data_IF_835492043469
#
_entry.id   IF_835492043469
#
_cell.length_a   1.000
_cell.length_b   1.000
_cell.length_c   1.000
_cell.angle_alpha   90.00
_cell.angle_beta   90.00
_cell.angle_gamma   90.00
#
_symmetry.space_group_name_H-M   'P 1'
#
loop_
_entity.id
_entity.type
_entity.pdbx_description
1 polymer ?
#
# COMPACT_ATOMS: atom_id res chain seq x y z
N UNK A 1 -84.89 18.47 14.49
CA UNK A 1 -83.55 18.39 14.84
C UNK A 1 -82.82 17.56 13.95
N UNK A 2 -83.08 17.41 13.06
CA UNK A 2 -82.67 16.19 11.82
C UNK A 2 -81.55 17.18 11.12
N UNK A 3 -81.07 17.99 10.91
CA UNK A 3 -79.66 18.41 9.78
C UNK A 3 -78.45 18.15 10.36
N UNK A 4 -77.93 17.84 12.09
CA UNK A 4 -76.88 17.52 12.96
C UNK A 4 -76.36 16.01 12.72
N UNK A 5 -77.02 15.27 12.27
CA UNK A 5 -76.89 13.44 12.20
C UNK A 5 -76.08 13.29 10.95
N UNK A 6 -76.50 14.22 9.43
CA UNK A 6 -76.19 13.84 8.49
C UNK A 6 -74.39 14.31 8.74
N UNK A 7 -74.50 15.31 9.15
CA UNK A 7 -72.88 15.99 8.92
C UNK A 7 -71.59 14.56 9.52
N UNK A 8 -72.27 14.31 10.86
CA UNK A 8 -71.11 13.26 11.36
C UNK A 8 -71.22 11.95 10.36
N UNK A 9 -72.33 11.58 9.81
CA UNK A 9 -72.27 10.28 9.03
C UNK A 9 -71.26 10.30 7.40
N UNK A 10 -71.45 11.80 6.91
CA UNK A 10 -70.75 12.43 5.62
C UNK A 10 -68.99 12.30 6.35
N UNK A 11 -68.60 12.73 7.49
CA UNK A 11 -67.31 12.95 7.77
C UNK A 11 -66.71 11.28 8.49
N UNK A 12 -67.35 10.53 8.51
CA UNK A 12 -66.95 9.28 8.68
C UNK A 12 -66.87 8.13 7.73
N UNK A 13 -67.56 8.69 6.51
CA UNK A 13 -66.99 7.70 5.48
C UNK A 13 -66.00 8.97 4.90
N UNK A 14 -65.71 9.93 4.68
CA UNK A 14 -64.85 10.50 4.12
C UNK A 14 -63.00 10.23 5.09
N UNK A 15 -63.39 10.17 6.26
CA UNK A 15 -62.11 9.41 6.93
C UNK A 15 -61.81 7.71 6.90
N UNK A 16 -63.25 7.17 6.47
CA UNK A 16 -62.76 6.03 6.18
C UNK A 16 -62.36 5.36 4.69
N UNK A 17 -62.64 6.09 4.00
CA UNK A 17 -62.41 6.40 2.54
C UNK A 17 -61.00 6.61 2.46
N UNK A 18 -60.18 7.64 3.38
CA UNK A 18 -58.70 7.98 3.37
C UNK A 18 -58.06 7.02 3.55
N UNK A 19 -58.28 6.27 4.70
CA UNK A 19 -57.97 5.31 5.31
C UNK A 19 -57.73 3.77 4.30
N UNK A 20 -58.70 3.50 3.76
CA UNK A 20 -58.48 2.73 2.53
C UNK A 20 -57.80 3.09 1.95
N UNK A 21 -57.61 4.20 1.05
CA UNK A 21 -56.77 4.77 0.31
C UNK A 21 -54.83 4.79 0.32
N UNK A 22 -55.24 4.74 1.87
CA UNK A 22 -53.29 4.85 2.51
C UNK A 22 -52.97 3.39 2.58
N UNK A 23 -54.09 2.15 2.99
CA UNK A 23 -53.58 0.77 3.06
C UNK A 23 -53.46 0.34 1.64
N UNK A 24 -54.07 0.74 0.76
CA UNK A 24 -54.24 -0.15 -1.31
C UNK A 24 -52.64 0.60 -1.42
N UNK A 25 -52.22 1.85 -1.29
CA UNK A 25 -51.12 2.27 -1.98
C UNK A 25 -49.69 1.20 -0.95
N UNK A 26 -49.71 1.51 0.40
CA UNK A 26 -48.71 1.01 0.70
C UNK A 26 -48.51 -0.68 0.08
N UNK A 27 -50.00 -1.23 0.15
CA UNK A 27 -49.48 -2.47 -0.32
C UNK A 27 -49.24 -2.93 -2.09
N UNK A 28 -49.73 -1.98 -2.40
CA UNK A 28 -49.13 -1.96 -4.25
C UNK A 28 -47.56 -1.75 -4.16
N UNK A 29 -47.25 -0.74 -3.09
CA UNK A 29 -45.64 -0.12 -3.12
C UNK A 29 -44.75 -1.87 -2.91
N UNK A 30 -45.21 -2.11 -2.00
CA UNK A 30 -44.51 -3.72 -1.30
C UNK A 30 -44.87 -4.80 -2.40
N UNK A 31 -45.83 -4.63 -2.80
CA UNK A 31 -46.36 -6.01 -4.13
C UNK A 31 -45.15 -5.64 -5.21
N UNK A 32 -44.73 -4.50 -5.47
CA UNK A 32 -44.68 -4.49 -6.85
C UNK A 32 -42.94 -4.27 -6.76
N UNK A 33 -42.54 -3.81 -5.59
CA UNK A 33 -41.03 -4.64 -5.01
C UNK A 33 -40.55 -5.86 -4.77
N UNK A 34 -41.58 -6.78 -4.66
CA UNK A 34 -41.37 -8.04 -4.78
C UNK A 34 -41.62 -8.63 -6.23
N UNK A 35 -42.74 -8.04 -6.88
CA UNK A 35 -42.62 -8.79 -8.59
C UNK A 35 -41.84 -7.93 -9.65
N UNK A 36 -41.46 -7.31 -8.99
CA UNK A 36 -40.06 -6.67 -10.19
C UNK A 36 -38.74 -7.49 -9.41
N UNK A 37 -38.76 -8.20 -8.59
CA UNK A 37 -37.87 -9.46 -8.40
C UNK A 37 -37.52 -10.74 -8.38
N UNK A 38 -38.55 -10.93 -9.53
CA UNK A 38 -38.76 -12.26 -9.34
C UNK A 38 -38.52 -13.12 -11.01
N UNK A 39 -38.32 -12.18 -12.37
CA UNK A 39 -38.64 -12.67 -13.46
C UNK A 39 -37.39 -11.75 -14.42
N UNK A 40 -36.46 -12.50 -15.15
CA UNK A 40 -34.95 -12.13 -15.46
C UNK A 40 -33.88 -11.47 -14.63
N UNK A 41 -32.76 -12.06 -14.63
CA UNK A 41 -32.15 -12.92 -15.27
C UNK A 41 -30.83 -13.20 -14.90
N UNK A 42 -30.68 -15.07 -15.61
CA UNK A 42 -29.47 -15.58 -15.59
C UNK A 42 -28.90 -16.25 -14.78
N UNK A 43 -28.52 -17.69 -14.39
CA UNK A 43 -27.47 -18.19 -13.70
C UNK A 43 -26.16 -16.95 -13.39
N UNK A 44 -25.98 -17.41 -11.89
CA UNK A 44 -24.53 -16.65 -11.36
C UNK A 44 -23.72 -17.08 -12.07
N UNK A 45 -23.06 -17.03 -13.49
CA UNK A 45 -21.63 -17.00 -13.41
C UNK A 45 -20.65 -15.95 -12.83
N UNK A 46 -20.55 -16.43 -11.48
CA UNK A 46 -19.54 -16.04 -11.18
C UNK A 46 -17.89 -16.14 -12.33
N UNK A 47 -18.65 -14.77 -12.67
CA UNK A 47 -16.87 -14.10 -13.45
C UNK A 47 -15.97 -14.62 -12.60
N UNK A 48 -15.01 -15.73 -12.53
CA UNK A 48 -13.56 -15.35 -11.98
C UNK A 48 -13.06 -15.02 -13.26
N UNK A 49 -13.26 -13.69 -12.67
CA UNK A 49 -11.93 -13.03 -13.67
C UNK A 49 -10.96 -13.78 -13.20
N UNK A 50 -9.73 -14.12 -14.17
CA UNK A 50 -8.63 -14.95 -13.74
C UNK A 50 -7.92 -13.85 -12.41
N UNK A 51 -7.64 -14.51 -11.37
CA UNK A 51 -6.85 -14.07 -10.29
C UNK A 51 -5.70 -12.82 -10.71
N UNK A 52 -5.40 -12.03 -10.78
CA UNK A 52 -4.63 -11.18 -10.88
C UNK A 52 -3.56 -11.43 -9.76
N UNK A 53 -2.21 -12.27 -10.82
CA UNK A 53 -0.87 -12.59 -9.43
C UNK A 53 0.24 -12.06 -10.48
N UNK A 54 1.30 -11.57 -9.93
CA UNK A 54 2.51 -11.38 -10.25
C UNK A 54 3.50 -12.36 -9.57
N UNK A 55 4.78 -12.32 -9.89
CA UNK A 55 5.38 -12.62 -9.06
C UNK A 55 7.17 -12.77 -9.42
N UNK A 56 7.97 -12.65 -8.51
CA UNK A 56 9.54 -12.29 -9.36
C UNK A 56 10.62 -13.45 -8.44
N UNK A 57 10.83 -13.88 -8.73
CA UNK A 57 11.78 -15.24 -8.57
C UNK A 57 13.33 -14.27 -8.49
N UNK A 58 13.51 -13.32 -9.56
CA UNK A 58 15.09 -12.84 -9.62
C UNK A 58 16.09 -13.49 -10.05
N UNK A 59 15.69 -15.06 -11.20
CA UNK A 59 16.12 -16.13 -11.87
C UNK A 59 16.85 -15.51 -12.79
N UNK A 60 16.59 -14.56 -13.71
CA UNK A 60 17.10 -13.86 -14.75
C UNK A 60 17.85 -12.64 -14.50
N UNK A 61 19.06 -12.86 -14.97
CA UNK A 61 20.79 -11.60 -14.74
C UNK A 61 20.06 -10.36 -15.59
N UNK A 62 19.71 -8.97 -14.97
CA UNK A 62 18.99 -8.10 -15.44
C UNK A 62 19.93 -7.11 -14.79
N UNK A 63 20.07 -6.06 -15.52
CA UNK A 63 20.04 -4.99 -14.88
C UNK A 63 19.29 -3.78 -15.40
N UNK A 64 18.16 -3.27 -14.53
CA UNK A 64 17.19 -1.99 -14.39
C UNK A 64 17.47 -0.91 -14.31
N UNK A 65 17.93 0.16 -15.46
CA UNK A 65 18.26 1.51 -14.57
C UNK A 65 17.29 2.34 -14.72
N UNK A 66 17.56 3.32 -13.56
CA UNK A 66 16.44 4.58 -13.44
C UNK A 66 15.87 5.11 -14.75
N UNK A 67 14.38 5.29 -14.51
CA UNK A 67 14.36 6.26 -16.02
C UNK A 67 13.26 7.32 -15.16
N UNK A 68 13.16 8.50 -15.53
CA UNK A 68 12.47 9.27 -15.30
C UNK A 68 10.62 8.94 -15.06
N UNK A 69 10.81 8.34 -15.64
CA UNK A 69 9.11 7.95 -16.31
C UNK A 69 8.89 6.74 -16.37
N UNK A 70 7.90 5.75 -15.69
CA UNK A 70 7.65 4.55 -15.76
C UNK A 70 7.66 4.19 -17.63
N UNK A 71 7.34 4.89 -18.27
CA UNK A 71 7.01 4.14 -19.75
C UNK A 71 8.28 3.99 -20.07
N UNK A 72 9.54 5.13 -20.12
CA UNK A 72 10.67 4.83 -20.71
C UNK A 72 11.94 3.38 -19.36
N UNK A 73 11.20 2.62 -19.00
CA UNK A 73 11.26 1.44 -18.30
C UNK A 73 11.43 0.57 -19.50
N UNK A 74 12.83 -0.19 -19.68
CA UNK A 74 12.79 -0.89 -20.49
C UNK A 74 12.59 -2.94 -19.65
N UNK A 75 12.25 -2.74 -18.57
CA UNK A 75 11.60 -4.34 -17.86
C UNK A 75 10.20 -3.77 -18.08
N UNK A 76 9.46 -5.12 -18.46
CA UNK A 76 8.01 -5.04 -18.50
C UNK A 76 7.46 -4.66 -17.12
N UNK A 77 7.79 -5.36 -16.15
CA UNK A 77 7.80 -5.74 -14.68
C UNK A 77 7.84 -4.51 -14.14
N UNK A 78 8.99 -3.62 -14.08
CA UNK A 78 9.51 -3.10 -13.21
C UNK A 78 9.70 -1.68 -13.74
N UNK A 79 9.87 -0.50 -13.20
CA UNK A 79 10.59 0.91 -12.60
C UNK A 79 11.08 0.94 -11.52
N UNK A 80 12.18 1.19 -11.76
CA UNK A 80 13.58 2.22 -11.16
C UNK A 80 13.03 3.09 -10.98
N UNK A 81 12.23 4.27 -10.25
CA UNK A 81 12.08 5.41 -9.76
C UNK A 81 13.21 6.31 -9.22
N UNK A 82 14.13 5.75 -8.42
CA UNK A 82 14.96 6.35 -7.80
C UNK A 82 16.13 5.43 -6.98
N UNK A 83 17.47 5.24 -7.24
CA UNK A 83 18.10 4.84 -6.53
C UNK A 83 19.47 4.23 -7.86
N UNK A 84 19.00 5.04 -8.83
CA UNK A 84 20.48 4.70 -9.99
C UNK A 84 19.89 3.30 -10.95
N UNK A 85 20.01 2.03 -10.04
CA UNK A 85 19.63 1.01 -10.89
C UNK A 85 19.36 -0.44 -9.66
N UNK A 86 18.62 -1.48 -10.35
CA UNK A 86 18.82 -2.68 -9.88
C UNK A 86 19.22 -3.28 -10.27
N UNK A 87 20.23 -4.30 -9.73
CA UNK A 87 20.77 -5.11 -10.29
C UNK A 87 19.73 -6.66 -9.75
N UNK A 88 19.86 -7.21 -10.65
CA UNK A 88 19.14 -9.25 -10.93
C UNK A 88 20.38 -9.54 -11.56
N UNK A 89 21.22 -10.85 -9.99
CA UNK A 89 21.74 -11.83 -10.50
C UNK A 89 21.73 -12.63 -9.03
N UNK A 90 22.28 -13.93 -9.53
CA UNK A 90 22.47 -15.11 -8.47
C UNK A 90 20.80 -15.43 -7.69
N UNK A 91 19.55 -15.01 -8.12
CA UNK A 91 18.39 -15.24 -7.92
C UNK A 91 18.08 -14.46 -6.64
N UNK A 92 18.71 -12.99 -7.03
CA UNK A 92 18.28 -11.95 -5.86
C UNK A 92 18.09 -10.29 -6.29
N UNK A 93 16.92 -9.71 -6.75
CA UNK A 93 17.50 -8.28 -7.09
C UNK A 93 18.17 -7.64 -5.72
N UNK A 94 19.14 -6.58 -6.09
CA UNK A 94 19.41 -6.00 -5.50
C UNK A 94 19.89 -4.44 -5.62
N UNK A 95 19.61 -3.46 -4.55
CA UNK A 95 20.24 -2.20 -4.38
C UNK A 95 22.07 -1.91 -5.56
N UNK A 96 22.48 -0.88 -6.01
CA UNK A 96 23.66 -1.22 -5.67
C UNK A 96 24.81 -1.33 -4.46
N UNK A 97 25.71 -2.02 -4.56
CA UNK A 97 26.19 -2.45 -2.97
C UNK A 97 27.84 -1.40 -2.86
N UNK A 98 27.74 -1.05 -1.86
CA UNK A 98 28.95 0.31 -1.79
C UNK A 98 28.76 1.52 -2.43
N UNK A 99 30.32 2.04 -2.63
CA UNK A 99 30.41 2.93 -3.08
C UNK A 99 30.32 3.01 -4.91
N UNK A 100 29.92 3.88 -5.45
CA UNK A 100 29.94 4.26 -7.08
C UNK A 100 31.17 4.67 -7.18
N UNK A 101 31.66 4.58 -8.50
CA UNK A 101 32.51 5.28 -9.14
C UNK A 101 32.16 6.25 -9.33
N UNK A 102 33.06 7.65 -9.47
CA UNK A 102 32.75 9.15 -9.75
C UNK A 102 32.50 9.11 -11.60
N UNK A 103 33.47 7.94 -12.43
CA UNK A 103 33.15 8.15 -13.84
C UNK A 103 31.56 7.63 -13.87
N UNK A 104 31.01 6.73 -13.05
CA UNK A 104 29.66 6.47 -13.13
C UNK A 104 28.76 7.98 -13.82
N UNK A 105 27.46 7.35 -14.35
CA UNK A 105 26.43 8.37 -14.85
C UNK A 105 25.29 8.23 -13.96
N UNK A 106 25.52 7.43 -12.70
CA UNK A 106 24.58 7.84 -11.51
C UNK A 106 25.35 8.71 -10.49
N UNK A 107 26.74 8.49 -10.29
CA UNK A 107 27.28 9.57 -9.57
C UNK A 107 26.97 11.06 -9.71
N UNK A 108 27.50 11.22 -11.47
CA UNK A 108 27.16 12.28 -11.89
C UNK A 108 26.52 13.18 -11.89
N UNK A 109 24.95 12.35 -12.28
CA UNK A 109 23.66 12.80 -11.81
C UNK A 109 23.21 12.69 -10.29
N UNK A 110 23.97 11.77 -9.51
CA UNK A 110 23.09 11.90 -8.17
C UNK A 110 23.99 12.94 -7.21
N UNK A 111 25.11 13.25 -7.31
CA UNK A 111 26.20 14.45 -6.94
C UNK A 111 25.06 15.86 -7.56
N UNK A 112 24.57 15.74 -8.96
CA UNK A 112 23.98 17.07 -9.53
C UNK A 112 22.41 17.26 -8.21
N UNK A 113 21.49 16.53 -8.32
CA UNK A 113 20.26 16.57 -8.44
C UNK A 113 19.76 15.97 -6.91
N UNK A 114 20.78 15.53 -5.74
CA UNK A 114 20.16 14.99 -4.68
C UNK A 114 21.74 14.11 -3.83
N UNK A 115 22.61 15.66 -4.07
CA UNK A 115 24.01 15.53 -3.90
C UNK A 115 23.87 15.23 -1.82
N UNK A 116 23.00 15.56 -0.86
CA UNK A 116 22.11 15.33 0.28
C UNK A 116 22.63 14.01 0.94
N UNK A 117 21.28 13.52 0.03
CA UNK A 117 21.00 12.07 0.70
C UNK A 117 21.66 10.97 -0.03
N UNK A 118 22.14 11.19 -1.03
CA UNK A 118 23.38 10.45 -1.76
C UNK A 118 24.54 10.24 -1.42
N UNK A 119 25.00 11.27 -0.17
CA UNK A 119 26.84 11.40 -0.23
C UNK A 119 27.68 12.07 -1.32
N UNK A 120 26.98 12.90 -2.21
CA UNK A 120 27.78 13.53 -2.83
C UNK A 120 27.68 12.67 -4.54
N UNK A 121 26.43 11.94 -4.59
CA UNK A 121 26.13 10.74 -5.66
C UNK A 121 26.84 9.73 -5.09
N UNK A 122 27.92 9.74 -4.29
CA UNK A 122 28.61 8.06 -3.65
C UNK A 122 27.48 7.43 -3.74
N UNK A 123 26.49 7.22 -3.11
CA UNK A 123 25.31 6.34 -2.70
C UNK A 123 24.25 6.86 -3.52
N UNK A 124 23.31 6.42 -4.81
CA UNK A 124 22.39 6.50 -5.36
C UNK A 124 21.30 5.48 -4.56
N UNK A 125 21.46 4.66 -3.73
CA UNK A 125 21.00 3.66 -3.16
C UNK A 125 20.26 4.38 -1.85
N UNK A 126 20.44 5.15 -1.54
CA UNK A 126 20.12 5.36 -0.19
C UNK A 126 18.82 6.32 -0.48
N UNK A 127 18.00 6.36 -1.27
CA UNK A 127 16.88 6.54 -1.77
C UNK A 127 16.63 5.99 -2.98
N UNK A 128 16.37 4.63 -2.55
CA UNK A 128 16.13 3.41 -3.71
C UNK A 128 14.88 3.36 -3.81
N UNK A 129 13.88 3.37 -5.17
CA UNK A 129 12.36 3.09 -4.92
C UNK A 129 12.06 2.28 -6.25
N UNK A 130 11.36 1.31 -6.39
CA UNK A 130 11.38 0.12 -7.04
C UNK A 130 9.74 -0.14 -7.12
N UNK A 131 8.91 0.07 -8.44
CA UNK A 131 7.50 0.19 -8.95
C UNK A 131 6.91 -0.79 -9.42
N UNK A 132 6.22 -1.60 -9.34
CA UNK A 132 5.27 -2.53 -10.38
C UNK A 132 4.95 -1.35 -11.34
N UNK A 133 4.78 -2.27 -12.94
CA UNK A 133 4.24 -1.69 -13.84
C UNK A 133 2.52 -1.55 -13.74
N UNK A 134 1.96 -2.97 -13.12
CA UNK A 134 0.78 -3.19 -13.17
C UNK A 134 0.09 -2.63 -11.63
N UNK A 135 -1.50 -2.32 -11.64
CA UNK A 135 -1.86 -1.29 -10.69
C UNK A 135 -3.01 -2.69 -9.64
N UNK A 136 -3.07 -2.23 -8.11
CA UNK A 136 -3.38 -3.54 -7.51
C UNK A 136 -4.53 -2.37 -6.55
N UNK A 137 -5.63 -3.13 -6.45
CA UNK A 137 -6.58 -2.21 -5.17
C UNK A 137 -6.49 -3.26 -3.90
N UNK A 138 -7.09 -4.29 -4.23
CA UNK A 138 -7.37 -5.14 -2.98
C UNK A 138 -6.09 -6.45 -3.68
N UNK A 139 -5.07 -6.36 -2.56
CA UNK A 139 -3.91 -7.64 -2.38
C UNK A 139 -3.55 -8.07 -1.30
N UNK A 140 -2.40 -8.97 -2.24
CA UNK A 140 -1.58 -9.11 -1.12
C UNK A 140 -0.27 -9.24 -1.50
N UNK A 141 0.65 -8.38 -0.78
CA UNK A 141 1.96 -8.05 -1.70
C UNK A 141 3.03 -9.23 -0.67
N UNK A 142 4.38 -9.32 -0.61
CA UNK A 142 5.57 -9.88 0.12
C UNK A 142 6.58 -9.46 -0.92
N UNK A 143 7.99 -9.83 0.15
CA UNK A 143 9.30 -9.46 -0.18
C UNK A 143 9.86 -9.79 0.73
N UNK A 144 11.01 -10.50 0.46
CA UNK A 144 12.19 -10.29 1.34
C UNK A 144 13.40 -9.58 1.42
N UNK A 145 13.90 -9.09 2.70
CA UNK A 145 14.70 -7.85 2.64
C UNK A 145 16.30 -8.88 2.74
N UNK A 146 17.41 -8.19 2.46
CA UNK A 146 18.48 -8.41 3.39
C UNK A 146 19.48 -7.24 3.58
N UNK A 147 20.08 -7.11 4.92
CA UNK A 147 20.21 -5.70 4.81
C UNK A 147 22.04 -6.27 4.82
N UNK A 148 22.82 -5.71 3.86
CA UNK A 148 24.34 -5.92 3.78
C UNK A 148 25.10 -5.09 4.35
N UNK A 149 24.23 -3.90 4.25
CA UNK A 149 25.67 -2.24 4.71
C UNK A 149 24.67 -1.23 5.04
N UNK A 150 24.80 -0.55 6.22
CA UNK A 150 24.41 0.75 6.33
C UNK A 150 25.52 1.93 5.82
N UNK A 151 24.62 2.83 5.17
CA UNK A 151 25.25 3.95 4.91
C UNK A 151 25.25 5.18 5.40
N UNK A 152 26.52 5.58 6.20
CA UNK A 152 26.56 6.49 7.21
C UNK A 152 26.83 7.95 6.18
N UNK A 153 25.23 8.66 6.12
CA UNK A 153 25.72 9.68 5.67
C UNK A 153 25.38 10.83 6.59
N UNK A 154 25.52 12.34 6.19
CA UNK A 154 25.46 13.57 7.08
C UNK A 154 24.08 13.72 7.00
N UNK A 155 23.42 13.06 5.76
CA UNK A 155 21.72 13.80 5.49
C UNK A 155 21.08 13.90 6.47
N UNK A 156 20.53 15.12 6.81
CA UNK A 156 19.25 14.90 8.19
C UNK A 156 18.06 13.94 8.05
N UNK A 157 18.06 13.89 6.35
CA UNK A 157 16.90 12.65 6.50
C UNK A 157 17.39 10.73 6.53
N UNK A 158 18.91 10.72 7.26
CA UNK A 158 19.43 9.64 7.75
C UNK A 158 18.50 9.63 9.34
N UNK A 159 17.60 9.55 9.58
CA UNK A 159 16.58 9.12 10.88
C UNK A 159 16.31 7.95 11.08
N UNK A 160 15.49 7.91 12.37
CA UNK A 160 14.93 6.65 12.75
C UNK A 160 13.70 5.91 12.21
N UNK A 161 13.18 7.47 11.30
CA UNK A 161 12.12 6.96 10.19
C UNK A 161 12.81 5.84 8.97
N UNK A 162 14.21 5.66 8.87
CA UNK A 162 14.27 4.86 7.48
C UNK A 162 14.12 3.49 7.89
N UNK A 163 14.15 2.80 6.61
CA UNK A 163 13.89 1.27 6.66
C UNK A 163 13.83 0.77 5.63
N UNK A 164 13.14 -0.38 5.31
CA UNK A 164 12.99 -1.37 4.59
C UNK A 164 11.53 -1.10 4.22
N UNK A 165 11.02 -0.83 3.35
CA UNK A 165 9.55 -0.69 3.22
C UNK A 165 8.78 -1.24 2.17
N UNK A 166 7.19 -1.95 1.63
CA UNK A 166 6.64 -1.91 0.60
C UNK A 166 6.05 -0.61 0.16
N UNK A 167 6.25 -0.14 -1.17
CA UNK A 167 4.46 0.76 -1.70
C UNK A 167 3.72 -0.41 -1.68
N UNK A 168 2.29 0.17 -1.34
CA UNK A 168 0.93 0.16 -1.21
C UNK A 168 0.22 1.28 -1.75
N UNK A 169 -0.49 0.70 -3.24
CA UNK A 169 -1.59 1.92 -3.37
C UNK A 169 -0.70 3.39 -4.06
N UNK A 170 0.39 3.33 -4.56
CA UNK A 170 1.37 4.22 -4.91
C UNK A 170 0.56 4.86 -6.58
N UNK A 171 0.42 6.19 -5.91
CA UNK A 171 -0.14 6.82 -7.32
C UNK A 171 1.08 7.80 -7.97
N UNK A 172 1.50 8.05 -6.89
CA UNK A 172 2.49 9.48 -7.07
C UNK A 172 3.83 9.54 -6.10
N UNK A 173 4.44 10.39 -5.86
CA UNK A 173 5.87 10.48 -4.72
C UNK A 173 5.07 11.00 -3.93
N UNK A 174 4.07 11.48 -3.55
CA UNK A 174 3.22 12.13 -2.46
C UNK A 174 1.97 11.56 -2.27
N UNK A 175 2.11 10.82 -2.98
CA UNK A 175 0.38 9.89 -2.83
C UNK A 175 0.19 8.05 -2.65
N UNK A 176 0.57 7.91 -1.16
CA UNK A 176 0.91 6.13 -1.17
C UNK A 176 0.58 5.85 0.28
N UNK A 177 0.49 4.79 0.45
CA UNK A 177 1.13 3.68 1.90
C UNK A 177 2.09 3.30 1.85
N UNK A 178 2.89 3.92 3.30
CA UNK A 178 4.25 2.16 3.80
C UNK A 178 3.26 1.33 4.37
N UNK A 179 3.97 0.15 3.97
CA UNK A 179 3.99 -0.95 5.03
C UNK A 179 5.58 -1.71 5.14
N UNK A 180 6.10 -1.17 6.81
CA UNK A 180 7.73 -2.26 6.81
C UNK A 180 7.73 -1.89 7.98
N UNK A 181 9.75 -2.41 8.09
CA UNK A 181 10.15 -1.61 9.50
C UNK A 181 11.18 -1.09 9.10
N UNK A 182 10.75 0.04 10.06
CA UNK A 182 12.13 1.12 10.65
C UNK A 182 13.40 0.60 10.79
N UNK A 183 14.69 1.46 10.84
CA UNK A 183 15.99 1.16 11.99
C UNK A 183 15.96 1.38 13.01
N UNK A 184 14.89 1.76 13.73
CA UNK A 184 14.35 1.94 14.99
C UNK A 184 14.29 0.62 15.60
N UNK A 185 13.72 0.09 14.80
CA UNK A 185 13.46 -1.62 15.44
C UNK A 185 11.46 -1.71 15.31
N UNK A 186 10.58 -0.21 14.78
CA UNK A 186 9.73 -0.48 14.96
C UNK A 186 8.82 -0.49 13.72
N UNK A 187 7.93 -1.87 13.85
CA UNK A 187 7.02 -2.38 12.58
C UNK A 187 5.64 -1.08 12.36
N UNK A 188 5.67 -0.48 10.89
CA UNK A 188 4.74 0.76 10.90
C UNK A 188 4.22 0.50 9.53
N UNK A 189 2.83 1.16 9.59
CA UNK A 189 2.02 1.39 8.38
C UNK A 189 2.13 2.93 8.46
N UNK A 190 2.55 3.64 8.03
CA UNK A 190 1.89 4.93 7.09
C UNK A 190 1.26 5.48 5.74
N UNK A 191 0.63 6.83 5.57
CA UNK A 191 0.25 7.12 4.53
C UNK A 191 1.08 8.44 4.36
N UNK A 192 1.03 8.35 3.06
CA UNK A 192 1.44 9.99 2.68
C UNK A 192 0.50 10.24 1.54
N UNK A 193 0.09 11.73 1.73
CA UNK A 193 -0.57 12.17 1.32
C UNK A 193 -0.72 13.61 0.84
N UNK A 194 -0.71 14.35 -0.19
CA UNK A 194 0.10 15.40 -0.82
C UNK A 194 0.71 15.83 -0.26
N UNK A 195 2.14 15.24 -0.45
CA UNK A 195 3.33 15.45 0.25
C UNK A 195 3.43 15.61 1.74
N UNK A 196 2.65 14.89 2.90
CA UNK A 196 2.42 15.34 4.44
C UNK A 196 2.60 13.72 4.63
N UNK A 197 3.14 13.08 5.72
CA UNK A 197 3.51 11.54 5.90
C UNK A 197 2.62 11.88 7.66
N UNK A 198 1.71 10.33 7.65
CA UNK A 198 0.68 9.98 8.88
C UNK A 198 1.50 9.10 9.33
N UNK A 199 1.88 8.49 10.00
CA UNK A 199 1.86 7.65 10.73
C UNK A 199 0.51 6.83 11.30
N UNK A 200 0.37 5.84 10.70
CA UNK A 200 -1.50 5.38 10.88
C UNK A 200 -1.38 4.49 12.15
N UNK A 201 -0.28 3.51 12.46
CA UNK A 201 0.15 2.21 13.35
C UNK A 201 1.39 1.99 13.33
N UNK A 202 1.81 1.77 14.77
CA UNK A 202 3.26 1.13 14.81
C UNK A 202 3.31 0.44 15.69
N UNK A 203 4.32 -0.70 16.15
CA UNK A 203 4.62 -1.33 17.01
C UNK A 203 5.92 -1.71 17.01
N UNK A 204 6.85 -2.16 18.30
CA UNK A 204 8.26 -2.59 18.52
C UNK A 204 8.16 -4.09 18.44
N UNK A 205 8.56 -4.50 17.15
CA UNK A 205 9.00 -5.55 16.70
C UNK A 205 10.98 -6.06 16.96
N UNK A 206 11.94 -5.34 16.67
CA UNK A 206 13.03 -5.43 17.02
C UNK A 206 13.33 -4.69 18.26
N UNK A 207 13.73 -5.23 19.68
CA UNK A 207 13.91 -4.35 21.20
C UNK A 207 15.70 -4.17 21.32
N UNK A 208 15.94 -2.83 21.79
CA UNK A 208 17.07 -2.63 21.83
C UNK A 208 17.39 -1.47 22.61
N UNK A 209 18.65 -0.73 22.55
CA UNK A 209 18.50 0.18 22.95
C UNK A 209 18.05 1.69 22.25
N UNK A 210 17.61 2.70 22.58
CA UNK A 210 17.11 3.58 22.00
C UNK A 210 17.80 3.95 20.75
N UNK A 211 16.75 4.66 19.42
CA UNK A 211 17.57 4.63 18.32
C UNK A 211 18.84 5.69 18.73
N UNK A 212 19.91 5.84 18.07
CA UNK A 212 20.44 7.14 17.96
C UNK A 212 21.32 7.34 17.02
N UNK A 213 21.47 8.07 15.98
CA UNK A 213 22.27 8.21 14.76
C UNK A 213 23.63 7.44 14.69
N UNK A 214 24.52 7.82 15.89
CA UNK A 214 25.58 7.64 15.26
C UNK A 214 26.20 6.21 16.47
N UNK A 215 25.47 5.97 17.18
CA UNK A 215 25.85 5.34 18.89
C UNK A 215 24.96 3.90 18.28
N UNK A 216 23.88 3.97 17.83
CA UNK A 216 22.50 2.80 17.83
C UNK A 216 21.86 3.24 16.37
N UNK A 217 22.71 3.06 15.07
CA UNK A 217 22.16 3.88 13.92
C UNK A 217 21.02 2.81 13.52
N UNK A 218 20.60 1.41 13.88
CA UNK A 218 20.05 0.58 13.36
C UNK A 218 19.81 -0.73 14.39
N UNK A 219 18.62 -0.72 14.59
CA UNK A 219 18.23 -2.20 15.00
C UNK A 219 17.67 -3.40 14.30
N UNK A 220 17.47 -2.94 13.05
CA UNK A 220 16.98 -4.18 12.10
C UNK A 220 18.73 -5.45 12.30
N UNK A 221 18.44 -6.78 12.00
CA UNK A 221 19.40 -7.28 11.89
C UNK A 221 20.21 -7.29 10.42
N UNK A 222 21.59 -7.11 10.51
CA UNK A 222 22.34 -7.28 9.38
C UNK A 222 22.84 -8.72 8.66
N UNK A 223 22.60 -9.11 7.77
CA UNK A 223 22.92 -10.14 6.82
C UNK A 223 21.96 -11.61 7.13
N UNK A 224 21.02 -11.03 7.77
CA UNK A 224 20.16 -11.75 7.79
C UNK A 224 18.69 -11.47 7.13
N UNK A 225 17.81 -12.15 6.33
CA UNK A 225 16.19 -12.10 5.82
C UNK A 225 15.18 -11.57 6.12
N UNK A 226 14.89 -10.65 6.54
CA UNK A 226 13.26 -10.16 6.84
C UNK A 226 11.78 -9.74 5.64
N UNK A 227 11.21 -11.13 6.01
CA UNK A 227 9.99 -10.77 5.28
C UNK A 227 8.99 -9.74 5.71
N UNK A 228 8.69 -8.95 4.32
CA UNK A 228 7.37 -7.96 4.66
C UNK A 228 6.52 -8.78 4.01
N UNK A 229 5.08 -8.46 4.41
CA UNK A 229 4.14 -8.89 3.83
C UNK A 229 2.75 -7.96 4.19
N UNK A 230 2.28 -7.32 2.95
CA UNK A 230 1.10 -6.81 3.66
C UNK A 230 0.05 -7.05 2.92
N UNK A 231 -1.44 -6.60 3.49
CA UNK A 231 -2.89 -7.00 2.79
C UNK A 231 -3.56 -5.81 2.73
N UNK A 232 -3.82 -5.52 1.81
CA UNK A 232 -4.95 -4.32 1.90
C UNK A 232 -6.11 -4.70 0.84
N UNK A 233 -7.49 -3.94 1.70
CA UNK A 233 -8.83 -4.75 1.44
C UNK A 233 -9.40 -3.34 1.50
N UNK A 234 -10.21 -3.04 1.12
CA UNK A 234 -11.15 -1.98 0.90
C UNK A 234 -12.41 -2.75 1.32
N UNK A 235 -13.45 -1.80 2.41
CA UNK A 235 -14.22 -2.40 3.18
C UNK A 235 -15.68 -1.99 2.09
N UNK A 236 -16.51 -2.57 2.72
CA UNK A 236 -18.24 -2.04 2.19
C UNK A 236 -18.48 -0.45 2.28
N UNK A 237 -17.76 -0.06 3.50
CA UNK A 237 -18.09 1.27 4.16
C UNK A 237 -17.05 2.39 3.04
N UNK A 238 -15.99 2.03 2.00
CA UNK A 238 -15.33 2.35 1.65
C UNK A 238 -14.06 2.69 2.43
N UNK A 239 -13.88 2.30 3.65
CA UNK A 239 -12.68 2.49 3.90
C UNK A 239 -11.46 0.93 3.43
N UNK A 240 -10.62 1.64 4.54
CA UNK A 240 -8.84 0.31 3.93
C UNK A 240 -8.61 -0.01 5.11
N UNK A 241 -8.81 -1.68 4.89
CA UNK A 241 -7.89 -2.37 5.98
C UNK A 241 -6.70 -2.60 5.49
N UNK A 242 -5.98 -2.05 6.38
CA UNK A 242 -4.08 -2.63 5.87
C UNK A 242 -3.67 -3.46 6.91
N UNK A 243 -3.04 -4.34 6.52
CA UNK A 243 -2.31 -5.32 7.75
C UNK A 243 -0.71 -5.76 6.96
N UNK A 244 0.24 -5.25 8.20
CA UNK A 244 1.66 -5.73 7.95
C UNK A 244 1.89 -6.97 8.87
N UNK A 245 2.27 -7.88 8.42
CA UNK A 245 3.17 -9.12 9.07
C UNK A 245 4.44 -8.97 8.37
N UNK A 246 5.41 -9.48 9.54
CA UNK A 246 7.10 -9.79 9.51
C UNK A 246 7.01 -11.29 9.53
N UNK A 247 8.58 -11.49 9.10
CA UNK A 247 9.17 -12.51 9.33
C UNK A 247 10.53 -12.66 9.48
N UNK A 248 10.80 -12.92 10.39
CA UNK A 248 12.08 -12.88 10.74
C UNK A 248 12.70 -14.62 10.03
N UNK A 249 13.52 -14.20 9.10
CA UNK A 249 14.79 -15.38 8.91
C UNK A 249 13.41 -16.07 7.21
N UNK A 250 14.18 -17.41 6.61
CA UNK A 250 13.18 -17.49 5.31
C UNK A 250 12.40 -18.65 5.66
N UNK A 251 12.58 -19.58 7.25
CA UNK A 251 11.63 -20.93 7.65
C UNK A 251 11.27 -20.35 8.75
N UNK A 252 10.46 -18.92 9.41
CA UNK A 252 9.94 -18.39 10.30
C UNK A 252 8.77 -18.81 10.08
N UNK A 253 7.51 -18.21 10.72
CA UNK A 253 5.91 -18.10 10.54
C UNK A 253 5.74 -16.61 10.46
N UNK A 254 4.87 -16.34 9.33
CA UNK A 254 4.30 -14.41 9.20
C UNK A 254 3.81 -14.40 10.62
N UNK A 255 4.14 -12.63 10.91
CA UNK A 255 3.27 -12.85 12.38
C UNK A 255 2.86 -11.24 12.18
N UNK A 256 1.65 -11.34 12.32
CA UNK A 256 1.09 -9.93 12.07
C UNK A 256 0.84 -8.83 12.86
N UNK A 257 2.52 -8.10 12.56
CA UNK A 257 3.10 -6.98 13.72
C UNK A 257 1.89 -5.70 13.67
N UNK A 258 1.47 -5.33 12.70
CA UNK A 258 0.19 -4.50 13.14
C UNK A 258 -0.78 -4.54 12.52
N UNK A 259 -1.73 -3.29 12.33
CA UNK A 259 -3.07 -3.21 11.37
C UNK A 259 -3.29 -1.90 11.63
N UNK A 260 -4.22 -1.38 10.42
CA UNK A 260 -4.52 0.16 10.83
C UNK A 260 -6.37 -0.19 9.88
N UNK A 261 -7.19 1.30 9.57
CA UNK A 261 -7.93 1.44 9.13
C UNK A 261 -7.67 3.14 8.68
N UNK A 262 -7.52 3.26 6.98
CA UNK A 262 -7.87 4.33 6.34
C UNK A 262 -9.37 4.45 6.63
N UNK A 263 -10.01 5.08 7.22
CA UNK A 263 -11.59 5.92 7.35
C UNK A 263 -11.39 7.35 6.89
N UNK A 264 -10.60 7.85 5.94
CA UNK A 264 -11.35 9.61 5.80
C UNK A 264 -10.86 10.05 6.91
N UNK A 265 -10.29 10.05 8.36
CA UNK A 265 -10.33 10.69 9.05
C UNK A 265 -9.11 11.95 9.10
N UNK A 266 -9.18 12.91 10.16
CA UNK A 266 -7.77 14.01 9.80
C UNK A 266 -7.11 14.00 10.21
N UNK A 267 -6.97 12.90 10.90
CA UNK A 267 -5.46 11.94 11.34
C UNK A 267 -4.34 11.72 10.87
N UNK A 268 -4.97 10.96 9.56
CA UNK A 268 -4.35 10.36 8.30
C UNK A 268 -4.90 11.32 6.90
N UNK A 269 -5.20 12.56 7.09
CA UNK A 269 -5.53 13.27 5.88
C UNK A 269 -6.98 12.53 5.70
N UNK A 270 -8.07 13.44 4.89
CA UNK A 270 -9.38 13.43 4.60
C UNK A 270 -9.33 12.24 3.73
N UNK A 271 -8.25 12.22 2.99
CA UNK A 271 -8.82 11.37 1.07
C UNK A 271 -8.31 9.75 1.56
N UNK A 272 -8.77 8.78 1.66
CA UNK A 272 -8.61 7.44 1.44
C UNK A 272 -8.15 7.20 0.06
N UNK A 273 -6.92 6.21 -0.14
CA UNK A 273 -6.28 5.86 -1.16
C UNK A 273 -7.14 4.92 -1.86
N UNK A 274 -8.35 4.80 -2.00
CA UNK A 274 -9.10 3.61 -2.41
C UNK A 274 -9.30 2.56 -3.58
N UNK A 275 -8.84 3.46 -4.55
CA UNK A 275 -8.42 2.61 -6.23
C UNK A 275 -7.33 2.18 -6.20
N UNK A 276 -7.38 1.55 -7.38
CA UNK A 276 -6.34 0.82 -7.81
C UNK A 276 -4.66 1.99 -8.29
N UNK A 277 -3.67 1.42 -7.32
CA UNK A 277 -2.19 1.72 -7.35
C UNK A 277 -1.33 1.03 -7.34
N UNK A 278 0.09 1.69 -8.09
CA UNK A 278 1.12 0.88 -8.05
C UNK A 278 1.66 0.32 -7.00
N UNK A 279 2.19 -0.99 -6.64
CA UNK A 279 2.97 -1.75 -5.63
C UNK A 279 4.78 -1.52 -5.75
N UNK A 280 5.30 -1.73 -5.00
CA UNK A 280 6.38 -2.11 -4.96
C UNK A 280 7.61 -2.02 -3.70
N UNK A 281 8.69 -1.32 -3.44
CA UNK A 281 9.79 -1.56 -2.44
C UNK A 281 10.01 -0.35 -2.61
N UNK A 282 10.92 0.13 -1.55
CA UNK A 282 11.66 1.11 -0.88
C UNK A 282 12.81 0.98 0.03
N UNK A 283 13.52 1.52 -0.26
CA UNK A 283 14.80 1.55 1.25
C UNK A 283 15.43 2.22 1.02
N UNK A 284 16.08 2.87 2.67
CA UNK A 284 16.54 3.88 2.93
C UNK A 284 17.98 4.06 3.69
N UNK A 285 18.80 4.72 2.81
CA UNK A 285 20.36 4.81 3.33
C UNK A 285 21.01 3.36 3.57
N UNK A 286 20.90 2.38 2.74
CA UNK A 286 21.53 1.02 3.06
C UNK A 286 21.61 0.28 1.45
N UNK A 287 22.16 -0.63 1.77
CA UNK A 287 22.30 -2.11 0.43
C UNK A 287 21.78 -2.96 0.90
N UNK A 288 20.95 -3.06 0.26
CA UNK A 288 19.90 -4.17 0.33
C UNK A 288 19.56 -5.60 -0.70
N UNK A 289 19.58 -6.80 -0.55
CA UNK A 289 18.77 -7.43 -1.43
C UNK A 289 17.33 -7.96 -1.19
N UNK A 290 17.00 -8.22 -2.29
CA UNK A 290 15.62 -8.38 -2.63
C UNK A 290 15.43 -10.02 -3.02
N UNK A 291 14.13 -10.53 -2.53
CA UNK A 291 13.91 -11.90 -3.01
C UNK A 291 12.70 -12.08 -2.58
N UNK A 292 12.05 -13.56 -3.94
CA UNK A 292 10.89 -13.57 -3.30
C UNK A 292 9.25 -12.95 -3.42
N UNK A 293 9.60 -11.58 -4.69
CA UNK A 293 8.59 -10.75 -4.73
C UNK A 293 7.37 -11.22 -5.26
N UNK A 294 6.19 -11.10 -4.54
CA UNK A 294 5.07 -11.68 -4.96
C UNK A 294 3.78 -10.51 -4.92
N UNK A 295 3.12 -10.84 -5.44
CA UNK A 295 1.61 -9.63 -5.58
C UNK A 295 0.27 -10.38 -5.98
N UNK A 296 -0.65 -10.79 -5.50
CA UNK A 296 -2.12 -11.43 -5.28
C UNK A 296 -3.48 -10.42 -5.29
N UNK A 297 -3.98 -10.25 -6.32
CA UNK A 297 -5.51 -9.53 -6.22
C UNK A 297 -6.33 -10.65 -5.05
N UNK A 298 -7.05 -9.90 -4.21
CA UNK A 298 -8.02 -10.88 -3.38
C UNK A 298 -9.03 -10.20 -3.54
N UNK A 299 -10.14 -11.57 -3.63
CA UNK A 299 -11.65 -11.07 -3.95
C UNK A 299 -12.02 -10.19 -2.84
#
# INVERSE_FOLDING_TARGET
>A
MEKQKSIKFIWLILVFGLLLAGATAVFWRTALKEKAAGIFSSPDASFNSPKKDFNENFQKDEVINETAKMSRSQSPDWWVNSGGKMIIEEGVGKTIQGEISPDSEWYKKYKSSNSRDTDGGVHPQNIFRLVTRTKWQNFIQQAHFKINALNFTESENRNESNGILLFNRYEDGDNLYYTGVRVDGLAVIKKKYGGKYYTMSEKEIFPGEPYDREKNPNRLPLGEWIGLKSEFQNTPDGDVEIKLFVRVGKTGNWQLAVSAVDDGRKDFGKNILSDAGYAGIRTDFMDVEFSDYKISETK
#
